data_IF_751075319095
#
_entry.id   IF_751075319095
#
_cell.length_a   1.000
_cell.length_b   1.000
_cell.length_c   1.000
_cell.angle_alpha   90.00
_cell.angle_beta   90.00
_cell.angle_gamma   90.00
#
_symmetry.space_group_name_H-M   'P 1'
#
loop_
_entity.id
_entity.type
_entity.pdbx_description
1 polymer ?
#
# COMPACT_ATOMS: atom_id res chain seq x y z
N UNK A 1 -16.56 -28.51 17.60
CA UNK A 1 -16.72 -27.62 16.49
C UNK A 1 -18.05 -27.83 15.55
N UNK A 2 -18.48 -26.53 15.96
CA UNK A 2 -19.78 -26.30 14.51
C UNK A 2 -19.95 -26.95 13.38
N UNK A 3 -20.83 -28.14 13.24
CA UNK A 3 -20.69 -28.39 11.66
C UNK A 3 -21.33 -26.76 10.69
N UNK A 4 -20.76 -27.30 9.58
CA UNK A 4 -20.75 -26.38 8.27
C UNK A 4 -21.89 -25.51 8.35
N UNK A 5 -23.37 -26.43 8.25
CA UNK A 5 -24.31 -26.26 7.89
C UNK A 5 -24.80 -25.50 9.17
N UNK A 6 -24.84 -25.80 10.59
CA UNK A 6 -24.70 -25.03 11.97
C UNK A 6 -24.04 -23.55 11.71
N UNK A 7 -22.40 -23.12 11.05
CA UNK A 7 -22.23 -22.05 11.11
C UNK A 7 -22.71 -21.31 10.58
N UNK A 8 -23.24 -21.57 8.96
CA UNK A 8 -23.62 -21.17 8.02
C UNK A 8 -25.29 -20.24 8.31
N UNK A 9 -25.90 -21.30 9.30
CA UNK A 9 -27.03 -20.56 10.11
C UNK A 9 -26.94 -19.86 10.96
N UNK A 10 -25.98 -19.89 11.83
CA UNK A 10 -26.06 -18.80 13.12
C UNK A 10 -25.31 -17.39 12.39
N UNK A 11 -24.40 -17.50 11.32
CA UNK A 11 -23.87 -16.51 10.61
C UNK A 11 -25.10 -16.10 10.02
N UNK A 12 -26.09 -16.40 9.21
CA UNK A 12 -27.25 -16.00 8.32
C UNK A 12 -28.03 -15.56 9.41
N UNK A 13 -27.97 -15.76 10.53
CA UNK A 13 -29.34 -14.81 11.67
C UNK A 13 -28.34 -13.49 12.16
N UNK A 14 -26.88 -13.29 11.29
CA UNK A 14 -26.42 -11.97 12.63
C UNK A 14 -26.49 -11.06 10.88
N UNK A 15 -26.30 -11.40 9.45
CA UNK A 15 -26.06 -10.85 8.60
C UNK A 15 -27.16 -10.61 7.71
N UNK A 16 -27.94 -11.85 7.42
CA UNK A 16 -28.98 -12.14 6.43
C UNK A 16 -28.05 -13.30 5.35
N UNK A 17 -28.80 -14.28 5.39
CA UNK A 17 -28.27 -15.31 4.45
C UNK A 17 -28.07 -15.07 3.27
N UNK A 18 -28.33 -13.98 2.55
CA UNK A 18 -27.84 -13.44 1.32
C UNK A 18 -26.68 -12.63 1.23
N UNK A 19 -26.06 -12.58 2.44
CA UNK A 19 -24.74 -11.99 3.12
C UNK A 19 -23.59 -13.59 3.79
N UNK A 20 -24.01 -14.16 3.33
CA UNK A 20 -23.04 -15.42 4.00
C UNK A 20 -22.85 -16.10 2.64
N UNK A 21 -21.64 -16.51 2.23
CA UNK A 21 -21.66 -17.60 1.12
C UNK A 21 -20.45 -18.35 1.93
N UNK A 22 -20.51 -19.52 1.34
CA UNK A 22 -20.09 -20.86 1.98
C UNK A 22 -19.42 -22.20 0.91
N UNK A 23 -18.66 -23.04 1.11
CA UNK A 23 -18.67 -24.34 0.80
C UNK A 23 -18.07 -23.54 -0.76
N UNK A 24 -18.07 -24.05 -1.62
CA UNK A 24 -17.15 -23.94 -3.22
C UNK A 24 -17.21 -22.45 -3.36
N UNK A 25 -18.43 -21.70 -3.33
CA UNK A 25 -18.27 -20.35 -3.91
C UNK A 25 -17.58 -19.63 -2.73
N UNK A 26 -17.20 -20.19 -1.87
CA UNK A 26 -16.37 -19.13 -0.74
C UNK A 26 -14.56 -19.10 -1.37
N UNK A 27 -14.23 -20.50 -2.28
CA UNK A 27 -13.01 -20.78 -3.12
C UNK A 27 -11.99 -19.33 -3.25
N UNK A 28 -12.85 -18.33 -3.44
CA UNK A 28 -12.28 -17.27 -4.36
C UNK A 28 -12.02 -16.23 -3.44
N UNK A 29 -12.27 -16.33 -1.74
CA UNK A 29 -11.55 -15.43 -1.00
C UNK A 29 -10.44 -16.42 -0.19
N UNK A 30 -10.01 -17.34 -0.65
CA UNK A 30 -8.80 -18.00 -0.59
C UNK A 30 -7.10 -16.96 -0.40
N UNK A 31 -6.60 -17.29 0.99
CA UNK A 31 -5.38 -16.46 1.20
C UNK A 31 -4.39 -17.25 1.53
N UNK A 32 -3.09 -17.13 0.26
CA UNK A 32 -1.78 -18.32 0.63
C UNK A 32 -2.57 -19.74 0.42
N UNK A 33 -3.53 -20.07 -0.70
CA UNK A 33 -3.71 -21.28 -1.00
C UNK A 33 -4.84 -21.91 0.69
N UNK A 34 -5.41 -20.87 1.81
CA UNK A 34 -6.15 -21.88 2.46
C UNK A 34 -8.14 -21.00 2.02
N UNK A 35 -8.79 -22.00 1.98
CA UNK A 35 -9.60 -21.40 1.86
C UNK A 35 -10.73 -21.01 3.16
N UNK A 36 -11.71 -20.22 2.84
CA UNK A 36 -12.46 -20.43 4.33
C UNK A 36 -13.40 -21.28 4.48
N UNK A 37 -13.85 -21.31 5.39
CA UNK A 37 -15.16 -22.15 5.67
C UNK A 37 -16.56 -21.40 5.30
N UNK A 38 -16.11 -20.18 5.67
CA UNK A 38 -17.67 -19.03 5.18
C UNK A 38 -16.71 -17.81 4.84
N UNK A 39 -17.57 -16.95 4.35
CA UNK A 39 -17.36 -15.30 3.74
C UNK A 39 -18.91 -14.97 4.44
N UNK A 40 -19.07 -13.54 5.44
CA UNK A 40 -19.39 -13.36 5.56
C UNK A 40 -19.47 -11.40 5.47
N UNK A 41 -20.52 -10.72 4.91
CA UNK A 41 -20.52 -9.59 4.52
C UNK A 41 -21.55 -8.71 5.22
N UNK A 42 -20.94 -8.30 6.31
CA UNK A 42 -21.59 -7.28 7.46
C UNK A 42 -22.06 -6.10 6.45
N UNK A 43 -23.48 -5.31 7.00
CA UNK A 43 -23.79 -3.44 5.90
C UNK A 43 -23.77 -2.96 7.85
N UNK A 44 -23.53 -3.19 8.29
CA UNK A 44 -23.38 -2.09 10.00
C UNK A 44 -21.99 -2.22 10.82
N UNK A 45 -21.79 -1.78 11.46
CA UNK A 45 -20.89 -1.76 12.35
C UNK A 45 -21.25 -2.62 13.67
N UNK A 46 -22.79 -2.66 13.92
CA UNK A 46 -23.31 -3.98 14.84
C UNK A 46 -23.62 -5.14 14.34
N UNK A 47 -23.35 -4.94 12.96
CA UNK A 47 -23.01 -6.52 12.36
C UNK A 47 -21.49 -7.55 12.35
N UNK A 48 -20.85 -6.41 12.27
CA UNK A 48 -19.32 -6.46 12.28
C UNK A 48 -19.16 -7.02 14.13
N UNK A 49 -19.66 -6.34 15.02
CA UNK A 49 -19.49 -6.37 16.24
C UNK A 49 -20.36 -8.10 16.75
N UNK A 50 -21.14 -7.99 16.00
CA UNK A 50 -21.81 -9.36 16.26
C UNK A 50 -21.06 -10.66 15.52
N UNK A 51 -20.39 -10.61 14.59
CA UNK A 51 -19.93 -11.78 13.88
C UNK A 51 -18.07 -12.01 14.23
N UNK A 52 -17.65 -10.77 14.89
CA UNK A 52 -16.82 -11.16 15.81
C UNK A 52 -16.47 -11.04 17.02
N UNK A 53 -17.77 -10.99 17.66
CA UNK A 53 -18.13 -11.40 19.18
C UNK A 53 -18.29 -13.10 19.24
N UNK A 54 -19.29 -13.27 18.25
CA UNK A 54 -19.27 -14.53 17.65
C UNK A 54 -18.19 -15.19 17.15
N UNK A 55 -17.37 -14.74 16.46
CA UNK A 55 -16.03 -15.74 16.36
C UNK A 55 -15.41 -15.92 17.36
N UNK A 56 -14.98 -14.56 18.22
CA UNK A 56 -14.53 -15.12 19.47
C UNK A 56 -14.98 -16.24 20.32
N UNK A 57 -16.46 -16.03 20.61
CA UNK A 57 -17.10 -16.97 21.75
C UNK A 57 -16.66 -18.76 20.72
N UNK A 58 -16.64 -18.93 19.89
CA UNK A 58 -16.06 -20.34 19.35
C UNK A 58 -15.06 -20.37 18.18
N UNK A 59 -13.79 -19.21 18.74
CA UNK A 59 -12.19 -19.38 18.51
C UNK A 59 -12.08 -19.55 16.97
N UNK A 60 -12.90 -18.98 16.01
CA UNK A 60 -13.37 -19.01 14.54
C UNK A 60 -11.66 -17.53 14.32
N UNK A 61 -10.70 -18.45 13.27
CA UNK A 61 -10.46 -17.51 12.63
C UNK A 61 -10.60 -16.31 11.28
N UNK A 62 -10.39 -14.76 11.71
CA UNK A 62 -11.15 -14.28 10.76
C UNK A 62 -10.08 -13.15 10.24
N UNK A 63 -10.46 -13.21 9.16
CA UNK A 63 -9.40 -12.69 8.02
C UNK A 63 -10.22 -11.26 7.47
N UNK A 64 -9.88 -10.06 7.92
CA UNK A 64 -10.85 -9.10 7.12
C UNK A 64 -10.32 -8.87 5.60
N UNK A 65 -11.50 -8.52 5.02
CA UNK A 65 -11.05 -8.25 3.48
C UNK A 65 -12.12 -7.05 2.97
N UNK A 66 -11.83 -6.55 2.43
CA UNK A 66 -11.71 -5.09 1.21
C UNK A 66 -12.31 -5.49 0.08
N UNK A 67 -11.73 -4.88 -0.81
CA UNK A 67 -11.49 -5.53 -2.53
C UNK A 67 -10.77 -6.60 -2.88
N UNK A 68 -9.59 -6.87 -1.82
CA UNK A 68 -8.86 -8.08 -1.93
C UNK A 68 -7.67 -7.59 -3.01
N UNK A 69 -7.42 -6.58 -2.98
CA UNK A 69 -6.03 -5.84 -3.94
C UNK A 69 -4.81 -6.22 -3.48
N UNK A 70 -4.69 -6.49 -1.66
CA UNK A 70 -3.39 -6.76 -0.98
C UNK A 70 -2.92 -7.95 0.04
N UNK A 71 -4.10 -9.27 -0.56
CA UNK A 71 -3.95 -9.99 0.33
C UNK A 71 -2.74 -11.00 0.06
N UNK A 72 -1.84 -10.97 -1.17
CA UNK A 72 -0.64 -11.17 -1.26
C UNK A 72 -0.19 -10.54 -0.51
N UNK A 73 -0.03 -9.78 0.72
CA UNK A 73 0.52 -9.24 1.45
C UNK A 73 0.84 -9.56 3.11
N UNK A 74 2.00 -9.75 3.48
CA UNK A 74 1.99 -10.69 4.11
C UNK A 74 1.88 -12.06 4.66
N UNK A 75 2.13 -12.84 6.02
CA UNK A 75 2.48 -14.38 6.03
C UNK A 75 1.60 -14.78 5.86
N UNK A 76 1.62 -16.08 5.79
CA UNK A 76 1.03 -17.31 5.69
C UNK A 76 0.34 -17.40 6.99
N UNK A 77 -0.90 -17.30 6.52
CA UNK A 77 -2.22 -17.11 7.86
C UNK A 77 -2.33 -18.69 8.22
N UNK A 78 -1.96 -18.86 9.63
CA UNK A 78 -2.49 -20.07 10.71
C UNK A 78 -3.69 -20.93 10.17
N UNK A 79 -4.71 -20.39 9.85
CA UNK A 79 -5.91 -21.34 9.62
C UNK A 79 -6.75 -19.71 9.17
N UNK A 80 -7.73 -20.24 8.40
CA UNK A 80 -8.65 -19.40 7.59
C UNK A 80 -10.56 -19.82 7.82
N UNK A 81 -10.93 -19.29 8.68
CA UNK A 81 -12.39 -19.59 9.66
C UNK A 81 -13.33 -18.92 8.25
N UNK A 82 -13.07 -17.98 8.83
CA UNK A 82 -14.19 -16.53 7.84
C UNK A 82 -13.50 -16.06 7.76
N UNK A 83 -13.63 -15.15 6.49
CA UNK A 83 -13.60 -13.96 5.12
C UNK A 83 -14.12 -12.72 5.35
N UNK A 84 -13.98 -11.59 6.50
CA UNK A 84 -15.14 -11.15 6.83
C UNK A 84 -14.78 -9.83 5.37
N UNK A 85 -16.01 -9.32 4.45
CA UNK A 85 -15.59 -8.99 3.30
C UNK A 85 -16.10 -7.68 3.93
N UNK A 86 -16.14 -6.13 3.99
CA UNK A 86 -16.20 -5.14 4.70
C UNK A 86 -16.89 -3.69 3.40
N UNK A 87 -17.30 -4.22 2.56
CA UNK A 87 -17.72 -3.26 1.05
C UNK A 87 -19.13 -3.07 1.39
N UNK A 88 -19.80 -4.00 2.01
CA UNK A 88 -20.89 -2.68 2.32
C UNK A 88 -21.05 -2.16 3.20
N UNK A 89 -20.05 -1.91 4.13
CA UNK A 89 -19.97 -0.80 4.92
C UNK A 89 -18.93 0.58 4.27
N UNK A 90 -20.30 0.95 2.92
CA UNK A 90 -19.64 1.76 1.98
C UNK A 90 -20.21 3.56 1.82
N UNK A 91 -20.20 3.93 2.97
CA UNK A 91 -21.42 4.92 3.30
C UNK A 91 -20.83 6.46 3.50
N UNK A 92 -20.62 6.99 2.94
CA UNK A 92 -19.88 8.63 3.40
C UNK A 92 -20.86 8.82 4.53
N UNK A 93 -19.98 9.24 5.92
CA UNK A 93 -20.51 9.48 6.90
C UNK A 93 -20.67 10.93 7.15
N UNK A 94 -19.84 11.66 6.84
CA UNK A 94 -19.77 13.08 7.47
C UNK A 94 -18.81 14.02 6.40
N UNK A 95 -19.02 15.27 5.83
CA UNK A 95 -18.29 15.72 5.29
C UNK A 95 -18.25 17.38 5.25
N UNK A 96 -17.19 17.87 5.93
CA UNK A 96 -17.72 19.17 6.09
C UNK A 96 -15.90 20.32 5.73
N UNK A 97 -16.72 20.57 4.36
CA UNK A 97 -15.76 21.38 3.59
C UNK A 97 -15.08 22.53 4.05
N UNK A 98 -16.04 23.08 5.04
CA UNK A 98 -15.30 24.33 5.91
C UNK A 98 -13.98 24.27 6.61
N UNK A 99 -14.37 22.84 7.32
CA UNK A 99 -13.24 22.25 8.39
C UNK A 99 -11.79 21.30 7.56
N UNK A 100 -12.20 21.11 6.47
CA UNK A 100 -11.65 20.28 5.58
C UNK A 100 -11.20 18.87 6.17
N UNK A 101 -12.20 18.36 6.56
CA UNK A 101 -12.72 16.92 7.35
C UNK A 101 -13.78 16.00 6.36
N UNK A 102 -13.53 14.94 6.27
CA UNK A 102 -14.18 13.76 5.89
C UNK A 102 -14.50 12.50 6.52
N UNK A 103 -15.39 12.15 6.81
CA UNK A 103 -15.89 10.57 7.27
C UNK A 103 -16.45 9.84 6.63
N UNK A 104 -15.64 8.56 6.00
CA UNK A 104 -16.35 7.51 5.57
C UNK A 104 -16.19 6.11 6.40
N UNK A 105 -16.87 5.04 6.14
CA UNK A 105 -16.74 4.04 6.26
C UNK A 105 -15.53 2.84 5.42
N UNK A 106 -15.09 1.86 6.16
CA UNK A 106 -13.81 1.56 5.42
C UNK A 106 -14.22 0.36 4.24
N UNK A 107 -15.13 0.26 4.37
CA UNK A 107 -16.06 -0.23 2.94
C UNK A 107 -15.81 0.54 1.67
N UNK A 108 -15.83 2.06 1.68
CA UNK A 108 -15.29 3.25 0.59
C UNK A 108 -14.80 2.63 -0.67
N UNK A 109 -14.59 2.62 -1.41
CA UNK A 109 -13.45 3.13 -2.57
C UNK A 109 -12.84 4.25 -2.28
N UNK A 110 -11.66 4.09 -2.81
CA UNK A 110 -10.84 5.41 -2.69
C UNK A 110 -11.40 6.58 -3.75
N UNK A 111 -11.74 6.05 -4.80
CA UNK A 111 -12.77 6.82 -5.91
C UNK A 111 -14.06 7.19 -5.92
N UNK A 112 -14.28 6.46 -5.34
CA UNK A 112 -15.89 7.04 -5.03
C UNK A 112 -16.06 8.18 -3.68
N UNK A 113 -14.76 8.23 -2.53
CA UNK A 113 -14.75 8.93 -1.73
C UNK A 113 -13.99 10.58 -2.48
N UNK A 114 -13.09 9.87 -3.66
CA UNK A 114 -12.07 11.27 -4.37
C UNK A 114 -14.09 12.12 -4.97
N UNK A 115 -14.62 11.34 -5.74
CA UNK A 115 -15.36 11.94 -6.95
C UNK A 115 -16.60 12.69 -5.80
N UNK A 116 -16.70 12.28 -4.32
CA UNK A 116 -17.73 13.29 -3.69
C UNK A 116 -17.02 13.99 -3.35
N UNK A 117 -15.49 14.24 -2.61
CA UNK A 117 -15.18 15.32 -2.29
C UNK A 117 -14.79 16.70 -3.31
N UNK A 118 -14.29 15.91 -4.70
CA UNK A 118 -14.07 16.95 -5.56
C UNK A 118 -15.14 17.47 -6.04
N UNK A 119 -16.22 17.85 -5.61
CA UNK A 119 -17.47 18.73 -6.25
C UNK A 119 -17.11 19.82 -5.21
N UNK A 120 -16.51 19.85 -3.65
CA UNK A 120 -15.99 20.60 -3.17
C UNK A 120 -14.42 20.99 -3.67
N UNK A 121 -14.01 20.76 -4.53
CA UNK A 121 -12.37 20.90 -4.59
C UNK A 121 -11.30 20.49 -3.82
N UNK A 122 -11.78 19.49 -3.42
CA UNK A 122 -11.29 18.76 -2.31
C UNK A 122 -11.15 17.41 -2.42
N UNK A 123 -9.59 16.91 -1.97
CA UNK A 123 -9.23 15.39 -1.95
C UNK A 123 -8.99 14.83 -0.54
N UNK A 124 -8.46 13.47 -0.69
CA UNK A 124 -7.89 13.01 0.24
C UNK A 124 -6.50 12.25 -0.56
N UNK A 125 -5.26 13.00 -0.17
CA UNK A 125 -4.18 12.64 -1.15
C UNK A 125 -3.31 11.72 -0.61
N UNK A 126 -4.04 10.42 -0.96
CA UNK A 126 -3.87 8.96 -1.34
C UNK A 126 -3.65 8.76 -2.41
N UNK A 127 -2.91 7.88 -2.77
CA UNK A 127 -2.36 7.54 -4.22
C UNK A 127 -2.06 5.99 -4.44
N UNK A 128 -2.11 5.01 -3.40
CA UNK A 128 -1.98 3.66 -3.06
C UNK A 128 -1.83 3.28 -4.59
N UNK A 129 -0.80 1.91 -5.06
CA UNK A 129 -1.05 1.03 -5.92
C UNK A 129 -3.03 0.19 -5.91
N UNK A 130 -3.65 0.78 -6.80
CA UNK A 130 -4.85 0.03 -7.20
C UNK A 130 -6.06 1.26 -6.88
N UNK A 131 -5.30 2.40 -6.50
CA UNK A 131 -6.46 3.48 -6.25
C UNK A 131 -7.88 3.17 -6.72
N UNK A 132 -7.95 2.78 -7.53
CA UNK A 132 -9.28 2.58 -8.00
C UNK A 132 -10.39 1.45 -7.84
N UNK A 133 -9.97 0.51 -7.24
CA UNK A 133 -10.27 -0.68 -6.33
C UNK A 133 -10.01 -0.89 -5.05
N UNK A 134 -9.45 -0.04 -4.42
CA UNK A 134 -8.92 -0.09 -3.34
C UNK A 134 -9.86 0.60 -2.32
N UNK A 135 -10.61 -0.36 -1.47
CA UNK A 135 -11.16 0.38 -0.18
C UNK A 135 -10.43 1.18 1.10
N UNK A 136 -10.57 2.35 1.59
CA UNK A 136 -10.43 3.30 2.59
C UNK A 136 -9.62 2.11 3.82
N UNK A 137 -10.70 0.91 4.06
CA UNK A 137 -9.93 0.27 5.05
C UNK A 137 -8.64 -0.73 5.08
N UNK A 138 -8.78 -0.60 3.18
CA UNK A 138 -7.79 -1.91 3.35
C UNK A 138 -6.79 -0.81 2.79
N UNK A 139 -6.55 0.37 2.39
CA UNK A 139 -5.44 1.29 2.45
C UNK A 139 -4.88 1.78 3.88
N UNK A 140 -5.51 1.31 4.88
CA UNK A 140 -5.56 2.25 6.00
C UNK A 140 -4.93 0.53 6.96
N UNK A 141 -5.16 -0.11 6.65
CA UNK A 141 -4.68 -1.70 7.06
C UNK A 141 -3.55 -1.81 6.57
N UNK A 142 -3.29 -1.73 5.57
CA UNK A 142 -1.95 -2.02 4.95
C UNK A 142 -1.07 -0.57 4.92
N UNK A 143 -1.76 -0.04 5.54
CA UNK A 143 -0.57 1.82 5.03
C UNK A 143 -0.04 1.84 3.85
N UNK A 144 -0.87 1.63 3.00
CA UNK A 144 -0.40 1.42 2.04
C UNK A 144 -0.30 2.95 1.28
N UNK A 145 0.84 3.76 0.76
CA UNK A 145 0.69 4.86 0.07
C UNK A 145 1.75 4.94 -1.42
N UNK A 146 1.75 5.90 -2.02
CA UNK A 146 1.98 5.80 -3.54
C UNK A 146 2.89 7.30 -3.69
N UNK A 147 3.03 7.79 -4.59
CA UNK A 147 3.90 9.12 -5.12
C UNK A 147 3.73 10.32 -4.14
N UNK A 148 2.42 10.65 -3.95
CA UNK A 148 2.13 11.39 -3.44
C UNK A 148 2.24 12.09 -1.59
N UNK A 149 3.02 10.65 -1.48
CA UNK A 149 3.41 10.63 -0.02
C UNK A 149 4.50 11.61 0.37
N UNK A 150 5.41 12.11 -0.99
CA UNK A 150 6.44 13.08 -0.68
C UNK A 150 5.69 14.51 -0.13
N UNK A 151 4.63 14.60 -0.82
CA UNK A 151 4.46 16.20 0.10
C UNK A 151 3.60 16.26 0.72
N UNK A 152 2.29 15.33 1.16
CA UNK A 152 1.27 14.80 1.66
C UNK A 152 1.30 13.72 2.83
N UNK A 153 2.50 13.32 3.03
CA UNK A 153 2.49 12.03 4.14
C UNK A 153 1.60 10.89 3.71
N UNK A 154 1.69 9.72 4.33
CA UNK A 154 1.30 8.54 4.37
C UNK A 154 -0.20 8.99 5.37
N UNK A 155 -1.12 7.85 4.84
CA UNK A 155 -2.60 7.18 6.05
C UNK A 155 -2.01 8.04 7.50
N UNK A 156 -1.32 7.57 7.91
CA UNK A 156 -0.84 8.04 9.20
C UNK A 156 -1.39 9.83 9.34
N UNK A 157 -0.63 10.03 8.50
CA UNK A 157 -0.54 11.69 8.59
C UNK A 157 -2.11 12.44 8.03
N UNK A 158 -2.60 11.73 7.44
CA UNK A 158 -3.99 12.50 6.87
C UNK A 158 -4.97 11.61 8.00
N UNK A 159 -5.10 10.83 8.56
CA UNK A 159 -5.87 10.14 9.35
C UNK A 159 -6.06 10.89 10.83
N UNK A 160 -7.57 11.56 11.13
CA UNK A 160 -7.05 12.16 12.54
C UNK A 160 -8.51 11.64 13.62
N UNK A 161 -8.96 10.55 13.01
CA UNK A 161 -10.12 9.99 13.75
C UNK A 161 -10.27 8.77 13.09
N UNK A 162 -10.40 7.07 14.03
CA UNK A 162 -10.74 5.97 13.62
C UNK A 162 -11.64 5.11 14.22
N UNK A 163 -12.49 4.75 13.61
CA UNK A 163 -13.82 3.42 14.67
C UNK A 163 -13.02 2.55 14.08
N UNK A 164 -12.77 1.34 14.91
CA UNK A 164 -12.37 0.06 14.93
C UNK A 164 -13.41 -0.80 15.67
N UNK A 165 -13.52 -2.35 15.45
CA UNK A 165 -14.56 -3.22 16.07
C UNK A 165 -13.21 -4.12 16.58
N UNK A 166 -13.30 -4.48 18.06
CA UNK A 166 -12.03 -5.63 19.04
C UNK A 166 -12.54 -6.76 18.47
N UNK A 167 -11.33 -8.10 18.33
CA UNK A 167 -11.36 -9.13 18.47
C UNK A 167 -13.20 -9.33 19.42
N UNK A 168 -13.27 -9.10 20.24
CA UNK A 168 -14.32 -9.24 21.38
C UNK A 168 -15.80 -8.93 21.13
N UNK A 169 -15.99 -8.19 19.83
CA UNK A 169 -17.05 -7.48 19.18
C UNK A 169 -17.48 -5.94 20.11
N UNK A 170 -16.41 -5.45 20.67
CA UNK A 170 -16.69 -4.14 21.06
C UNK A 170 -16.25 -3.16 20.30
N UNK A 171 -16.99 -2.03 20.16
CA UNK A 171 -16.64 -1.25 19.12
C UNK A 171 -15.84 0.07 19.64
N UNK A 172 -15.16 0.52 19.42
CA UNK A 172 -14.45 1.78 20.10
C UNK A 172 -13.76 2.95 18.90
N UNK A 173 -13.48 4.00 19.33
CA UNK A 173 -12.88 5.24 18.73
C UNK A 173 -11.79 6.22 18.76
N UNK A 174 -11.00 6.28 18.40
CA UNK A 174 -9.71 6.76 18.61
C UNK A 174 -9.67 8.21 17.82
N UNK A 175 -9.05 9.36 18.03
CA UNK A 175 -8.94 10.55 17.68
C UNK A 175 -10.44 11.32 18.14
N UNK A 176 -10.42 12.42 16.92
CA UNK A 176 -11.26 13.55 16.74
C UNK A 176 -11.62 14.26 15.63
N UNK A 177 -12.73 14.77 15.33
CA UNK A 177 -13.20 15.63 14.30
C UNK A 177 -12.30 16.80 14.47
N UNK A 178 -11.21 16.45 15.04
CA UNK A 178 -10.14 18.41 14.86
C UNK A 178 -8.62 17.43 14.55
N UNK A 179 -8.24 19.48 14.16
CA UNK A 179 -6.77 19.19 13.71
C UNK A 179 -5.86 19.10 14.22
N UNK A 180 -6.01 19.35 16.20
CA UNK A 180 -5.35 18.85 16.62
C UNK A 180 -6.00 18.35 17.90
N UNK A 181 -5.68 16.93 18.23
CA UNK A 181 -6.31 16.20 19.31
C UNK A 181 -5.10 15.75 20.29
N UNK A 182 -4.97 16.85 21.72
CA UNK A 182 -4.26 16.52 22.94
C UNK A 182 -4.50 15.77 23.66
N UNK A 183 -5.70 15.16 23.76
CA UNK A 183 -6.28 14.27 24.66
C UNK A 183 -6.38 12.53 24.44
N UNK A 184 -5.11 11.91 25.00
CA UNK A 184 -5.19 10.80 25.20
C UNK A 184 -4.12 10.11 24.61
N UNK A 185 -3.80 8.96 23.98
CA UNK A 185 -2.75 8.41 23.04
C UNK A 185 -3.35 8.11 21.61
N UNK A 186 -2.52 7.97 20.74
CA UNK A 186 -2.77 8.63 19.12
C UNK A 186 -3.18 6.87 18.98
N UNK A 187 -4.36 6.31 18.95
CA UNK A 187 -4.50 4.96 18.83
C UNK A 187 -4.72 4.80 17.04
N UNK A 188 -4.68 5.99 16.40
CA UNK A 188 -4.90 5.81 14.72
C UNK A 188 -3.71 5.39 14.33
N UNK A 189 -2.52 5.65 14.63
CA UNK A 189 -1.61 5.26 14.27
C UNK A 189 -1.20 4.06 14.69
N UNK A 190 -1.91 3.53 15.68
CA UNK A 190 -1.77 1.77 16.04
C UNK A 190 -2.41 0.82 14.89
N UNK A 191 -3.64 1.20 14.34
CA UNK A 191 -4.40 0.39 14.01
C UNK A 191 -4.25 0.69 12.56
N UNK A 192 -3.81 2.10 11.86
CA UNK A 192 -2.91 2.07 10.46
C UNK A 192 -1.52 1.52 10.23
N UNK A 193 -1.76 0.22 9.19
CA UNK A 193 -0.44 -0.76 9.03
C UNK A 193 -0.65 -2.05 9.92
N UNK A 194 -1.38 -2.27 10.75
CA UNK A 194 -1.68 -3.51 11.59
C UNK A 194 -2.22 -4.47 10.65
N UNK A 195 -2.84 -4.61 9.92
CA UNK A 195 -3.34 -5.92 8.77
C UNK A 195 -4.27 -6.14 9.00
N UNK A 196 -5.45 -5.43 10.19
CA UNK A 196 -6.11 -5.58 11.22
C UNK A 196 -6.13 -6.53 11.98
N UNK A 197 -5.14 -7.20 12.40
CA UNK A 197 -4.77 -7.96 13.32
C UNK A 197 -5.05 -7.80 14.96
N UNK A 198 -4.85 -6.27 14.74
CA UNK A 198 -5.57 -6.08 16.28
C UNK A 198 -6.60 -5.42 16.45
N UNK A 199 -7.93 -4.81 14.85
CA UNK A 199 -8.95 -4.88 15.39
C UNK A 199 -9.39 -4.66 14.22
N UNK A 200 -10.34 -4.31 13.61
CA UNK A 200 -11.26 -4.74 12.36
C UNK A 200 -11.20 -3.04 12.17
N UNK A 201 -11.18 -1.90 11.55
CA UNK A 201 -11.17 -0.66 10.96
C UNK A 201 -12.60 -0.88 10.36
N UNK A 202 -13.44 0.01 10.77
CA UNK A 202 -14.89 0.36 10.48
C UNK A 202 -15.48 1.79 9.64
N UNK A 203 -14.32 2.68 10.13
CA UNK A 203 -14.74 3.93 9.69
C UNK A 203 -13.34 4.96 9.93
N UNK A 204 -13.69 5.58 9.22
CA UNK A 204 -12.12 6.92 9.35
C UNK A 204 -12.18 8.43 8.91
N UNK A 205 -12.39 9.00 9.42
CA UNK A 205 -12.22 10.52 9.41
C UNK A 205 -11.10 10.88 8.87
N UNK A 206 -10.73 11.82 7.42
CA UNK A 206 -9.54 12.08 7.24
C UNK A 206 -9.37 13.45 7.10
N UNK A 207 -8.40 13.96 7.28
CA UNK A 207 -7.75 15.51 6.98
C UNK A 207 -7.43 15.54 5.38
N UNK A 208 -8.34 16.77 4.99
CA UNK A 208 -8.48 17.09 3.17
C UNK A 208 -7.76 17.75 2.64
N UNK A 209 -7.34 18.28 1.58
CA UNK A 209 -6.48 19.05 1.00
C UNK A 209 -7.38 19.44 -0.01
N UNK A 210 -6.84 20.71 -0.16
CA UNK A 210 -7.43 21.65 -1.91
C UNK A 210 -7.10 20.58 -3.06
N UNK A 211 -8.43 20.39 -4.15
CA UNK A 211 -7.58 19.72 -4.91
C UNK A 211 -6.69 20.51 -6.28
N UNK A 212 -5.49 20.30 -6.49
CA UNK A 212 -4.86 21.20 -7.00
C UNK A 212 -5.70 21.43 -8.66
N UNK A 213 -5.31 22.99 -9.15
CA UNK A 213 -6.24 23.15 -10.42
C UNK A 213 -5.72 22.66 -11.46
N UNK A 214 -4.32 22.61 -11.17
CA UNK A 214 -3.50 22.31 -12.53
C UNK A 214 -2.41 21.35 -11.87
N UNK A 215 -2.27 19.94 -12.68
CA UNK A 215 -1.14 19.15 -12.53
C UNK A 215 -0.29 18.83 -13.75
N UNK A 216 0.98 18.54 -13.50
CA UNK A 216 2.01 18.70 -14.61
C UNK A 216 2.94 17.49 -13.51
N UNK A 217 3.70 16.78 -14.71
CA UNK A 217 5.02 16.33 -14.66
C UNK A 217 6.13 16.70 -15.58
N UNK A 218 7.25 16.83 -15.20
CA UNK A 218 8.53 16.53 -16.13
C UNK A 218 9.44 15.03 -16.08
N UNK A 219 9.46 14.84 -17.18
CA UNK A 219 10.15 13.22 -17.31
C UNK A 219 11.74 13.60 -18.33
N UNK A 220 13.04 13.18 -17.17
CA UNK A 220 14.04 13.29 -17.60
C UNK A 220 14.51 12.03 -17.61
N UNK A 221 15.59 11.62 -18.66
CA UNK A 221 16.38 10.46 -18.66
C UNK A 221 17.68 10.41 -18.54
N UNK A 222 18.44 9.29 -17.75
CA UNK A 222 19.49 9.66 -17.49
C UNK A 222 20.62 8.37 -17.66
N UNK A 223 22.17 8.51 -17.74
CA UNK A 223 22.56 7.20 -17.90
C UNK A 223 22.85 5.92 -17.21
N UNK A 224 22.87 6.70 -16.08
CA UNK A 224 23.06 5.80 -15.02
C UNK A 224 22.48 6.45 -13.19
N UNK A 225 21.99 5.69 -12.49
CA UNK A 225 21.48 5.87 -11.60
C UNK A 225 22.32 6.99 -10.21
N UNK A 226 23.23 6.85 -10.88
CA UNK A 226 24.09 7.86 -9.78
C UNK A 226 23.95 9.33 -9.98
N UNK A 227 23.91 9.18 -11.50
CA UNK A 227 23.42 11.15 -12.16
C UNK A 227 21.90 11.58 -12.01
N UNK A 228 21.40 10.57 -11.84
CA UNK A 228 19.75 10.68 -11.79
C UNK A 228 19.69 10.50 -10.28
N UNK A 229 20.58 10.36 -9.01
CA UNK A 229 20.40 10.98 -7.81
C UNK A 229 20.69 11.87 -7.98
N UNK A 230 21.70 12.38 -8.53
CA UNK A 230 22.44 14.10 -8.09
C UNK A 230 21.23 14.87 -8.80
N UNK A 231 20.38 14.46 -9.40
CA UNK A 231 19.50 15.20 -10.02
C UNK A 231 18.27 15.15 -9.10
N UNK A 232 18.14 14.36 -8.20
CA UNK A 232 16.83 14.07 -7.09
C UNK A 232 17.51 14.85 -6.04
N UNK A 233 18.41 15.16 -5.72
CA UNK A 233 19.01 15.39 -4.70
C UNK A 233 18.98 17.07 -4.76
N UNK A 234 19.61 17.48 -5.78
CA UNK A 234 19.72 18.66 -6.41
C UNK A 234 18.06 19.56 -6.48
N UNK A 235 16.96 18.70 -6.68
CA UNK A 235 15.31 19.16 -7.18
C UNK A 235 15.18 19.05 -5.10
N UNK A 236 15.57 18.23 -4.50
CA UNK A 236 15.16 17.92 -3.01
C UNK A 236 15.63 19.30 -2.11
N UNK A 237 16.75 19.93 -2.55
CA UNK A 237 17.21 20.90 -1.88
C UNK A 237 16.75 22.29 -2.45
N UNK A 238 16.14 22.34 -3.53
CA UNK A 238 15.61 23.38 -4.18
C UNK A 238 14.22 23.95 -3.41
N UNK A 239 14.12 25.34 -3.21
CA UNK A 239 12.76 25.85 -3.09
C UNK A 239 11.43 24.77 -3.92
N UNK A 240 11.64 24.19 -4.78
CA UNK A 240 10.59 23.27 -5.12
C UNK A 240 9.76 22.48 -4.54
N UNK A 241 8.49 22.26 -4.48
CA UNK A 241 7.43 21.74 -3.67
C UNK A 241 6.96 20.53 -4.65
N UNK A 242 7.49 19.57 -5.22
CA UNK A 242 6.98 18.45 -5.56
C UNK A 242 6.16 17.81 -5.09
N UNK A 243 4.70 17.07 -5.55
CA UNK A 243 4.31 16.01 -4.82
C UNK A 243 4.70 14.31 -5.04
N UNK A 244 5.54 14.18 -6.21
CA UNK A 244 6.15 13.05 -6.28
C UNK A 244 7.29 13.35 -6.97
N UNK A 245 8.40 12.46 -6.69
CA UNK A 245 9.70 12.15 -7.32
C UNK A 245 10.20 10.77 -7.16
N UNK A 246 9.69 10.16 -8.37
CA UNK A 246 9.87 8.99 -9.29
C UNK A 246 11.22 8.62 -9.91
N UNK A 247 12.34 7.74 -9.45
CA UNK A 247 13.14 6.98 -10.47
C UNK A 247 13.00 5.63 -10.57
N UNK A 248 12.43 5.48 -11.95
CA UNK A 248 12.78 4.07 -12.47
C UNK A 248 14.13 3.66 -13.05
N UNK A 249 14.69 2.44 -12.96
CA UNK A 249 15.11 1.79 -13.94
C UNK A 249 15.06 1.33 -15.50
N UNK A 250 16.08 1.24 -16.00
CA UNK A 250 15.89 0.49 -17.33
C UNK A 250 14.81 0.06 -18.11
N UNK A 251 14.10 -0.94 -16.95
CA UNK A 251 12.91 -1.83 -17.94
C UNK A 251 11.90 -1.14 -17.31
N UNK A 252 11.76 -0.62 -15.69
CA UNK A 252 10.68 0.16 -15.64
C UNK A 252 10.32 1.11 -16.26
N UNK A 253 11.18 2.00 -16.80
CA UNK A 253 11.06 3.06 -18.05
C UNK A 253 10.66 2.78 -18.83
N UNK A 254 10.90 1.65 -19.63
CA UNK A 254 10.68 1.12 -20.62
C UNK A 254 9.34 0.83 -20.84
N UNK A 255 8.84 0.13 -19.87
CA UNK A 255 7.71 -0.29 -19.74
C UNK A 255 6.37 0.43 -19.25
N UNK A 256 6.31 1.69 -19.31
CA UNK A 256 5.96 2.69 -18.24
C UNK A 256 5.47 3.68 -19.41
N UNK A 257 6.33 3.60 -20.51
CA UNK A 257 6.85 4.36 -21.75
C UNK A 257 5.89 3.94 -22.66
N UNK A 258 6.07 2.46 -22.84
CA UNK A 258 4.85 1.78 -23.32
C UNK A 258 3.66 1.80 -23.01
N UNK A 259 3.19 2.02 -22.15
CA UNK A 259 1.54 2.02 -21.62
C UNK A 259 1.25 3.16 -21.98
N UNK A 260 1.90 4.67 -21.55
CA UNK A 260 1.43 5.92 -21.05
C UNK A 260 2.32 6.92 -21.38
N UNK A 261 3.13 6.74 -22.14
CA UNK A 261 4.24 7.99 -22.15
C UNK A 261 4.78 8.54 -23.03
N UNK A 262 6.03 9.37 -23.32
CA UNK A 262 6.65 9.18 -24.62
C UNK A 262 7.68 8.29 -24.59
N UNK A 263 8.11 7.98 -25.73
CA UNK A 263 9.57 6.83 -25.40
C UNK A 263 10.66 7.74 -24.36
N UNK A 264 10.47 7.21 -23.60
CA UNK A 264 12.31 7.43 -22.85
C UNK A 264 12.87 6.38 -23.95
N UNK A 265 14.31 7.00 -24.07
CA UNK A 265 15.56 6.27 -24.37
C UNK A 265 15.78 5.46 -24.07
N UNK A 266 15.98 3.86 -24.67
CA UNK A 266 15.82 2.82 -23.88
C UNK A 266 17.19 2.69 -23.20
N UNK A 267 17.36 1.72 -22.36
CA UNK A 267 18.75 1.56 -21.44
C UNK A 267 18.88 2.81 -20.65
N UNK A 268 17.96 3.71 -20.65
CA UNK A 268 18.20 4.96 -19.47
C UNK A 268 17.21 4.66 -18.25
N UNK A 269 18.01 5.71 -17.26
CA UNK A 269 17.15 5.43 -15.83
C UNK A 269 16.17 6.96 -16.42
N UNK A 270 14.69 6.18 -15.81
CA UNK A 270 13.65 7.42 -16.09
C UNK A 270 13.47 8.36 -15.00
N UNK A 271 13.70 9.50 -14.47
CA UNK A 271 13.17 10.62 -13.11
C UNK A 271 11.85 11.27 -13.78
N UNK A 272 10.74 10.88 -13.33
CA UNK A 272 9.56 11.57 -13.38
C UNK A 272 9.59 12.57 -11.85
N UNK A 273 9.08 13.84 -12.23
CA UNK A 273 8.78 14.90 -10.85
C UNK A 273 7.40 15.81 -11.43
N UNK A 274 6.47 15.56 -10.46
CA UNK A 274 5.46 15.85 -10.49
C UNK A 274 5.17 17.35 -9.71
N UNK A 275 4.47 18.41 -10.13
CA UNK A 275 3.95 19.14 -9.60
C UNK A 275 2.74 19.73 -9.57
N UNK A 276 2.48 20.19 -8.39
CA UNK A 276 0.48 20.68 -8.30
C UNK A 276 0.19 21.67 -7.85
N UNK A 277 -0.45 22.64 -8.22
CA UNK A 277 -0.93 23.55 -7.42
C UNK A 277 -2.38 24.18 -7.99
N UNK A 278 -2.82 25.29 -7.04
CA UNK A 278 -4.12 26.15 -7.52
C UNK A 278 -4.02 26.93 -8.34
N UNK A 279 -2.70 27.51 -8.52
CA UNK A 279 -2.09 28.53 -9.66
C UNK A 279 -1.28 27.32 -10.97
N UNK A 280 -1.96 28.22 -11.94
CA UNK A 280 -0.87 27.68 -12.93
C UNK A 280 0.41 27.83 -13.63
N UNK A 281 0.67 29.35 -13.27
CA UNK A 281 1.83 29.59 -13.14
C UNK A 281 2.70 29.53 -12.72
N UNK A 282 2.22 28.87 -11.43
CA UNK A 282 3.53 28.37 -10.13
C UNK A 282 3.87 26.77 -10.36
N UNK A 283 3.19 26.33 -11.27
CA UNK A 283 3.37 25.06 -11.66
C UNK A 283 4.06 24.94 -12.77
N UNK A 284 4.40 26.15 -13.89
CA UNK A 284 5.28 26.10 -14.80
C UNK A 284 6.70 26.94 -14.88
N UNK A 285 6.63 27.92 -13.79
CA UNK A 285 7.60 28.30 -13.24
C UNK A 285 8.76 27.41 -12.27
N UNK A 286 7.85 26.49 -11.63
CA UNK A 286 8.88 25.22 -10.96
C UNK A 286 9.05 24.03 -11.91
N UNK A 287 8.44 23.86 -12.92
CA UNK A 287 8.51 23.16 -14.36
C UNK A 287 9.52 23.61 -14.79
N UNK A 288 10.21 24.70 -15.04
CA UNK A 288 11.05 25.39 -15.49
C UNK A 288 12.56 25.30 -14.66
N UNK A 289 12.02 25.26 -13.63
CA UNK A 289 13.76 24.86 -12.82
C UNK A 289 13.55 23.55 -12.96
N UNK A 290 12.40 23.14 -12.08
CA UNK A 290 12.85 21.17 -12.29
C UNK A 290 13.79 20.65 -14.38
N UNK A 291 13.42 21.32 -15.33
CA UNK A 291 14.20 21.34 -16.40
C UNK A 291 15.16 21.71 -16.72
N UNK A 292 16.17 23.03 -15.78
CA UNK A 292 16.80 23.38 -15.61
C UNK A 292 18.01 22.57 -14.63
N UNK A 293 17.14 22.05 -13.61
CA UNK A 293 18.03 21.02 -12.67
C UNK A 293 18.31 19.94 -13.62
N UNK A 294 17.82 19.11 -13.96
CA UNK A 294 18.17 18.31 -15.14
C UNK A 294 19.13 17.77 -15.92
N UNK A 295 19.10 19.23 -16.56
CA UNK A 295 19.80 19.55 -17.66
C UNK A 295 21.45 19.91 -17.00
N UNK A 296 21.45 20.39 -16.27
CA UNK A 296 22.57 20.43 -15.46
C UNK A 296 23.19 19.28 -14.68
N UNK A 297 22.19 18.28 -14.29
CA UNK A 297 22.62 16.97 -13.77
C UNK A 297 23.37 15.99 -14.93
N UNK A 298 22.93 16.09 -16.34
CA UNK A 298 23.04 15.75 -17.33
C UNK A 298 22.00 15.00 -18.30
N UNK A 299 20.65 15.70 -18.21
CA UNK A 299 20.15 15.19 -18.78
C UNK A 299 19.41 16.53 -19.47
N UNK A 300 19.60 16.34 -20.99
CA UNK A 300 19.71 17.60 -22.02
C UNK A 300 18.43 17.44 -22.70
N UNK A 301 17.74 16.32 -22.98
CA UNK A 301 16.20 16.58 -23.15
C UNK A 301 15.21 15.56 -21.83
N UNK A 302 14.11 16.31 -22.03
CA UNK A 302 12.75 15.75 -21.53
C UNK A 302 11.96 16.25 -21.70
N UNK A 303 10.57 15.79 -21.28
CA UNK A 303 9.21 15.60 -21.45
C UNK A 303 8.14 15.85 -20.60
N UNK A 304 7.63 17.17 -20.96
CA UNK A 304 6.38 17.58 -20.12
C UNK A 304 5.08 17.01 -20.57
N UNK A 305 4.25 16.43 -19.32
CA UNK A 305 3.21 15.50 -19.73
C UNK A 305 2.54 16.64 -18.91
N UNK A 306 1.27 17.07 -19.50
CA UNK A 306 -0.03 17.59 -18.63
C UNK A 306 -1.27 16.75 -19.17
N UNK A 307 -2.36 16.78 -18.38
CA UNK A 307 -3.63 16.55 -18.48
C UNK A 307 -4.11 15.14 -18.34
N UNK A 308 -4.44 14.36 -19.83
CA UNK A 308 -4.53 12.86 -19.96
C UNK A 308 -3.30 12.18 -19.75
N UNK A 309 -2.23 12.48 -20.16
CA UNK A 309 -1.09 12.66 -20.58
C UNK A 309 -0.48 11.95 -19.27
N UNK A 310 -0.40 12.78 -18.27
CA UNK A 310 -0.10 12.99 -16.94
C UNK A 310 -0.55 12.45 -15.96
N UNK A 311 -2.09 11.79 -15.92
CA UNK A 311 -2.83 10.83 -15.09
C UNK A 311 -2.61 9.54 -15.83
N UNK A 312 -2.57 9.13 -17.43
CA UNK A 312 -2.39 8.15 -17.68
C UNK A 312 -0.65 7.56 -17.10
N UNK A 313 0.22 8.38 -17.53
CA UNK A 313 1.76 8.35 -16.79
C UNK A 313 2.32 7.32 -15.46
N UNK A 314 1.30 8.49 -14.42
CA UNK A 314 1.37 8.57 -13.16
C UNK A 314 0.21 7.06 -12.26
N UNK A 315 -0.87 6.79 -13.39
CA UNK A 315 -1.34 5.25 -13.17
C UNK A 315 -0.59 4.01 -13.49
N UNK A 316 -0.17 4.32 -14.56
CA UNK A 316 0.88 3.26 -15.30
C UNK A 316 2.04 2.75 -13.81
N UNK A 317 2.45 4.16 -13.58
CA UNK A 317 3.84 3.95 -12.28
C UNK A 317 3.34 3.69 -11.30
N UNK A 318 2.68 3.85 -10.84
CA UNK A 318 1.56 3.53 -9.57
C UNK A 318 1.52 2.21 -9.09
N UNK A 319 0.81 1.62 -10.53
CA UNK A 319 0.14 0.42 -10.41
C UNK A 319 1.40 -0.93 -11.39
N UNK A 320 2.24 -0.03 -11.46
CA UNK A 320 3.52 -0.99 -12.64
C UNK A 320 3.49 -2.50 -12.04
N UNK A 321 3.70 -3.45 -12.99
CA UNK A 321 3.73 -4.85 -12.86
C UNK A 321 5.09 -5.03 -14.10
N UNK A 322 5.28 -6.55 -14.31
CA UNK A 322 6.25 -6.49 -15.14
C UNK A 322 5.83 -7.69 -16.22
N UNK A 323 4.46 -7.88 -16.01
CA UNK A 323 3.19 -8.43 -16.92
C UNK A 323 2.88 -9.98 -15.64
N UNK A 324 2.47 -10.63 -17.17
CA UNK A 324 1.88 -12.45 -16.42
C UNK A 324 3.02 -13.15 -15.70
N UNK A 325 2.98 -13.96 -15.32
CA UNK A 325 3.63 -14.76 -14.83
C UNK A 325 4.34 -15.69 -13.14
N UNK A 326 5.38 -15.77 -13.12
CA UNK A 326 5.47 -16.20 -11.41
C UNK A 326 6.60 -14.44 -11.42
N UNK A 327 6.09 -13.66 -10.22
CA UNK A 327 6.30 -12.48 -9.91
C UNK A 327 6.51 -12.57 -7.92
N UNK A 328 7.37 -11.66 -7.95
CA UNK A 328 7.60 -11.41 -6.48
C UNK A 328 7.66 -9.89 -6.34
N UNK A 329 7.14 -8.94 -5.53
CA UNK A 329 7.60 -7.30 -5.12
C UNK A 329 8.18 -7.48 -3.75
N UNK A 330 8.74 -6.93 -3.73
CA UNK A 330 9.86 -6.44 -2.27
C UNK A 330 9.84 -4.45 -2.24
N UNK A 331 9.88 -4.26 -0.85
CA UNK A 331 9.49 -3.11 -0.56
C UNK A 331 10.70 -2.80 0.41
N UNK A 332 11.71 -2.06 -0.16
CA UNK A 332 12.90 -1.57 0.85
C UNK A 332 12.55 0.05 0.60
N UNK A 333 12.58 0.24 2.53
CA UNK A 333 12.98 1.66 2.89
C UNK A 333 14.20 1.87 3.42
N UNK A 334 15.16 2.60 2.67
CA UNK A 334 16.28 3.18 3.09
C UNK A 334 16.84 4.88 3.41
N UNK A 335 17.69 5.17 3.42
CA UNK A 335 18.33 7.15 3.42
C UNK A 335 18.30 7.06 1.86
N UNK A 336 17.40 8.29 2.12
CA UNK A 336 17.97 8.51 -0.04
C UNK A 336 19.45 8.57 -0.16
N UNK A 337 20.14 8.95 0.63
CA UNK A 337 21.67 8.63 0.00
C UNK A 337 21.89 6.83 -0.50
N UNK A 338 21.00 6.20 -0.05
CA UNK A 338 21.12 4.89 -0.40
C UNK A 338 20.65 4.20 -1.47
N UNK A 339 19.39 5.13 -1.82
CA UNK A 339 18.52 5.16 -2.78
C UNK A 339 19.13 4.14 -4.03
N UNK A 340 20.33 4.65 -4.52
CA UNK A 340 21.22 5.01 -5.50
C UNK A 340 21.69 3.18 -5.71
N UNK A 341 22.60 3.14 -4.05
CA UNK A 341 23.02 1.70 -4.10
C UNK A 341 22.32 0.36 -4.02
N UNK A 342 20.99 0.74 -3.50
CA UNK A 342 20.08 -0.23 -3.30
C UNK A 342 19.45 -0.52 -5.00
N UNK A 343 19.38 0.01 -5.56
CA UNK A 343 18.85 -0.18 -7.05
C UNK A 343 19.81 -1.14 -8.01
N UNK A 344 21.39 -0.60 -7.70
CA UNK A 344 22.57 -1.37 -8.17
C UNK A 344 22.63 -2.46 -7.53
N UNK A 345 22.42 -2.72 -6.45
CA UNK A 345 22.49 -4.22 -5.48
C UNK A 345 21.26 -5.20 -6.12
N UNK A 346 20.14 -4.55 -6.13
CA UNK A 346 18.98 -4.97 -7.08
C UNK A 346 19.24 -5.70 -8.53
N UNK A 347 20.03 -4.99 -9.37
CA UNK A 347 20.15 -4.99 -10.84
C UNK A 347 21.36 -5.82 -10.69
N UNK A 348 22.57 -6.15 -9.99
CA UNK A 348 23.51 -7.13 -9.66
C UNK A 348 22.62 -8.58 -9.26
N UNK A 349 21.80 -8.55 -8.06
CA UNK A 349 21.18 -9.85 -7.78
C UNK A 349 20.50 -10.09 -8.94
N UNK A 350 19.41 -9.60 -9.88
CA UNK A 350 18.65 -9.72 -10.85
C UNK A 350 19.46 -10.16 -12.26
N UNK A 351 20.97 -9.86 -12.51
CA UNK A 351 21.46 -10.31 -13.40
C UNK A 351 22.05 -11.50 -13.21
N UNK A 352 22.45 -11.83 -11.91
CA UNK A 352 23.33 -13.05 -11.80
C UNK A 352 21.74 -14.21 -11.61
N UNK A 353 20.98 -14.10 -10.96
CA UNK A 353 20.11 -14.99 -10.86
C UNK A 353 18.82 -15.02 -12.47
N UNK A 354 19.44 -14.37 -13.34
CA UNK A 354 18.61 -14.41 -14.05
C UNK A 354 17.13 -14.06 -14.40
N UNK A 355 16.73 -13.14 -13.56
CA UNK A 355 15.58 -12.17 -12.95
C UNK A 355 15.42 -11.02 -14.33
N UNK A 356 14.06 -10.62 -14.41
CA UNK A 356 13.67 -9.74 -14.86
C UNK A 356 13.53 -9.22 -13.58
N UNK A 357 14.26 -7.51 -13.68
CA UNK A 357 13.80 -6.69 -12.84
C UNK A 357 13.57 -5.22 -13.42
N UNK A 358 11.91 -4.87 -12.61
CA UNK A 358 11.95 -3.61 -13.01
C UNK A 358 12.24 -2.61 -11.40
N UNK A 359 12.45 -1.35 -11.28
CA UNK A 359 12.34 -0.80 -10.12
C UNK A 359 11.75 0.74 -10.49
N UNK A 360 10.84 0.52 -9.22
CA UNK A 360 10.10 2.20 -9.39
C UNK A 360 10.51 2.39 -7.59
N UNK A 361 10.95 3.37 -7.49
CA UNK A 361 11.57 4.19 -6.24
C UNK A 361 10.89 6.02 -6.50
N UNK A 362 10.14 5.76 -4.85
CA UNK A 362 9.95 7.32 -4.03
C UNK A 362 10.78 7.82 -3.63
N UNK A 363 11.86 8.32 -4.89
CA UNK A 363 13.56 9.09 -4.38
C UNK A 363 13.57 9.87 -3.58
N UNK A 364 12.03 10.70 -3.54
CA UNK A 364 12.30 11.77 -2.59
C UNK A 364 11.68 11.11 -0.93
N UNK A 365 11.60 9.73 -0.73
CA UNK A 365 10.73 8.98 0.27
C UNK A 365 11.98 7.91 0.50
N UNK A 366 13.07 7.51 0.13
CA UNK A 366 13.71 6.47 0.25
C UNK A 366 12.90 5.16 -0.07
N UNK A 367 11.91 5.34 -0.30
CA UNK A 367 10.90 3.84 -0.42
C UNK A 367 11.56 3.08 -2.31
N UNK A 368 11.78 1.95 -1.98
CA UNK A 368 11.85 1.34 -3.45
C UNK A 368 11.58 0.14 -3.52
N UNK A 369 10.83 -0.23 -4.85
CA UNK A 369 9.78 -1.56 -4.60
C UNK A 369 10.66 -1.87 -5.91
N UNK A 370 10.60 -3.06 -5.95
CA UNK A 370 11.76 -4.41 -6.46
C UNK A 370 10.92 -5.17 -7.12
N UNK A 371 10.47 -5.01 -8.28
CA UNK A 371 9.60 -5.94 -9.51
C UNK A 371 10.40 -7.00 -9.73
N UNK A 372 10.46 -8.63 -9.09
CA UNK A 372 10.83 -9.51 -9.93
C UNK A 372 10.37 -10.49 -10.97
N UNK A 373 10.39 -10.59 -11.79
CA UNK A 373 9.86 -11.85 -12.72
C UNK A 373 10.61 -12.86 -13.34
N UNK A 374 10.28 -14.11 -13.23
CA UNK A 374 11.06 -15.50 -13.81
C UNK A 374 9.93 -16.30 -14.20
N UNK A 375 10.87 -17.06 -15.46
CA UNK A 375 10.46 -18.47 -16.69
C UNK A 375 9.43 -19.41 -15.26
N UNK A 376 8.29 -18.83 -15.78
CA UNK A 376 7.20 -19.86 -15.51
C UNK A 376 7.31 -21.57 -15.80
N UNK A 377 8.27 -21.81 -16.97
CA UNK A 377 8.52 -23.76 -16.54
C UNK A 377 9.53 -23.47 -15.21
N UNK A 378 10.63 -22.92 -14.31
CA UNK A 378 11.83 -22.55 -13.99
C UNK A 378 10.82 -22.44 -12.71
N UNK A 379 10.05 -22.60 -11.48
CA UNK A 379 8.91 -22.08 -10.37
C UNK A 379 10.39 -22.35 -9.02
N UNK A 380 11.12 -23.21 -9.34
CA UNK A 380 11.99 -23.74 -8.32
C UNK A 380 13.10 -22.56 -7.97
N UNK A 381 13.72 -22.42 -9.34
CA UNK A 381 14.64 -21.75 -9.17
C UNK A 381 14.33 -19.84 -9.43
N UNK A 382 13.29 -19.64 -9.81
CA UNK A 382 12.51 -18.63 -9.23
C UNK A 382 12.88 -18.49 -7.91
N UNK A 383 11.88 -18.93 -7.18
CA UNK A 383 11.93 -19.33 -5.55
C UNK A 383 13.06 -18.67 -5.02
N UNK A 384 14.40 -19.67 -5.46
CA UNK A 384 15.50 -19.55 -4.76
C UNK A 384 15.98 -18.03 -5.05
N UNK A 385 15.80 -17.97 -6.17
CA UNK A 385 16.57 -16.52 -6.24
C UNK A 385 15.80 -15.00 -5.74
N UNK A 386 14.62 -15.76 -5.75
CA UNK A 386 13.99 -14.25 -4.69
C UNK A 386 14.66 -14.42 -3.56
N UNK A 387 14.14 -15.45 -2.84
CA UNK A 387 14.60 -15.56 -1.41
C UNK A 387 16.49 -15.34 -1.13
N UNK A 388 17.28 -15.28 -2.44
CA UNK A 388 18.55 -15.00 -2.00
C UNK A 388 18.46 -13.17 -2.12
N UNK A 389 17.89 -12.71 -3.31
CA UNK A 389 17.27 -11.37 -3.42
C UNK A 389 16.68 -10.94 -2.19
N UNK A 390 15.76 -11.20 -1.73
CA UNK A 390 15.69 -10.86 -0.48
C UNK A 390 16.22 -11.05 1.23
N UNK A 391 17.27 -12.64 1.36
CA UNK A 391 18.57 -12.26 2.07
C UNK A 391 19.17 -10.89 1.93
N UNK A 392 19.67 -10.80 0.69
CA UNK A 392 20.69 -9.98 0.11
C UNK A 392 20.70 -8.16 0.42
N UNK A 393 19.38 -7.91 -0.10
CA UNK A 393 18.53 -7.11 0.32
C UNK A 393 18.36 -6.51 1.41
N UNK A 394 17.99 -7.51 2.02
CA UNK A 394 17.33 -7.04 3.75
C UNK A 394 18.72 -6.68 4.18
N UNK A 395 19.77 -7.39 4.34
CA UNK A 395 21.37 -7.27 5.09
C UNK A 395 21.61 -6.02 4.54
N UNK A 396 21.73 -5.44 3.26
CA UNK A 396 22.05 -4.38 2.89
C UNK A 396 20.77 -3.19 3.52
N UNK A 397 19.64 -3.43 3.35
CA UNK A 397 18.82 -2.41 3.98
C UNK A 397 18.56 -2.51 5.50
N UNK A 398 18.91 -3.36 6.17
CA UNK A 398 19.58 -3.20 7.71
C UNK A 398 20.95 -2.05 7.85
N UNK A 399 21.93 -2.91 7.34
CA UNK A 399 23.03 -1.89 7.22
C UNK A 399 23.12 -0.73 7.35
N UNK A 400 21.76 0.05 6.45
CA UNK A 400 21.74 1.01 6.47
C UNK A 400 20.58 1.68 7.13
N UNK A 401 20.17 1.38 8.11
CA UNK A 401 19.20 1.49 9.33
C UNK A 401 17.81 1.81 8.72
N UNK A 402 17.30 0.79 7.65
CA UNK A 402 16.54 0.59 6.69
C UNK A 402 15.68 -0.61 6.95
N UNK A 403 14.49 -1.39 6.26
CA UNK A 403 13.76 -2.16 6.13
C UNK A 403 13.92 -2.70 4.88
N UNK A 404 13.19 -4.51 4.56
CA UNK A 404 12.90 -4.59 3.31
C UNK A 404 11.83 -5.38 3.54
N UNK A 405 10.58 -5.36 3.18
CA UNK A 405 9.66 -6.17 3.54
C UNK A 405 9.03 -6.85 1.98
N UNK A 406 8.14 -7.98 2.14
CA UNK A 406 7.46 -8.77 0.86
C UNK A 406 6.29 -8.32 0.71
N UNK A 407 5.94 -7.68 -0.07
CA UNK A 407 4.49 -7.15 -1.07
C UNK A 407 3.84 -8.01 -1.32
N UNK A 408 4.36 -9.07 -2.14
CA UNK A 408 4.06 -10.51 -3.14
C UNK A 408 5.01 -11.42 -3.45
N UNK A 409 4.51 -12.10 -3.17
CA UNK A 409 5.70 -13.58 -3.35
C UNK A 409 4.77 -15.04 -3.35
N UNK A 410 5.31 -16.13 -4.41
CA UNK A 410 5.05 -17.41 -4.29
C UNK A 410 4.73 -17.30 -2.43
N UNK A 411 3.78 -18.63 -2.29
CA UNK A 411 4.08 -19.12 -1.26
C UNK A 411 5.17 -20.04 -1.04
N UNK A 412 5.72 -20.69 -1.56
CA UNK A 412 7.24 -21.34 -1.57
C UNK A 412 8.20 -20.32 -0.92
N UNK A 413 8.30 -19.19 -1.65
CA UNK A 413 9.29 -18.02 -1.29
C UNK A 413 9.10 -17.67 0.56
N UNK A 414 7.36 -17.26 0.71
CA UNK A 414 7.17 -17.14 1.91
C UNK A 414 7.29 -18.33 3.22
N UNK A 415 7.35 -19.37 2.81
CA UNK A 415 8.09 -20.53 3.51
C UNK A 415 9.29 -20.93 3.87
N UNK A 416 10.10 -19.95 2.81
CA UNK A 416 12.09 -20.64 3.06
C UNK A 416 12.02 -18.54 3.96
N UNK A 417 11.49 -17.68 3.77
CA UNK A 417 12.39 -16.20 4.06
C UNK A 417 11.04 -15.48 5.18
N UNK A 418 11.13 -14.91 5.78
CA UNK A 418 10.50 -14.44 6.73
C UNK A 418 9.98 -12.97 6.12
N UNK A 419 8.79 -12.58 5.91
CA UNK A 419 8.04 -12.08 4.68
C UNK A 419 8.50 -10.39 5.47
N UNK A 420 8.33 -9.63 6.80
CA UNK A 420 8.60 -8.63 7.46
C UNK A 420 10.85 -8.41 7.70
N UNK A 421 10.96 -9.10 8.14
CA UNK A 421 12.34 -8.87 8.47
C UNK A 421 12.53 -7.76 9.97
N UNK A 422 11.45 -8.24 10.33
CA UNK A 422 12.03 -7.62 11.69
C UNK A 422 13.40 -8.19 12.69
N UNK A 423 13.97 -6.74 13.46
CA UNK A 423 14.87 -7.89 14.69
C UNK A 423 14.55 -8.33 15.48
N UNK A 424 14.99 -9.38 15.68
CA UNK A 424 14.32 -10.51 16.85
C UNK A 424 14.19 -9.63 18.29
N UNK A 425 14.97 -8.89 18.72
CA UNK A 425 14.99 -7.67 19.69
C UNK A 425 13.69 -6.86 19.87
N UNK A 426 13.05 -6.51 18.49
CA UNK A 426 11.91 -5.78 18.55
C UNK A 426 10.61 -6.62 18.80
N UNK A 427 10.77 -8.17 18.54
CA UNK A 427 9.72 -8.57 18.33
C UNK A 427 8.76 -8.49 19.74
N UNK A 428 9.31 -9.09 20.60
CA UNK A 428 8.54 -8.44 22.11
C UNK A 428 7.40 -7.11 22.03
N UNK A 429 8.22 -6.49 21.79
CA UNK A 429 6.95 -5.11 21.51
C UNK A 429 5.88 -5.32 20.72
N UNK A 430 6.18 -5.61 19.33
CA UNK A 430 4.92 -6.06 18.58
C UNK A 430 3.57 -7.29 18.98
N UNK A 431 4.54 -8.09 19.73
CA UNK A 431 3.57 -9.24 20.10
C UNK A 431 2.55 -8.14 21.53
N UNK A 432 3.55 -7.98 22.35
CA UNK A 432 2.22 -7.42 23.35
C UNK A 432 1.20 -6.73 23.03
N UNK A 433 1.03 -5.63 22.01
CA UNK A 433 -0.19 -5.28 21.53
C UNK A 433 -1.01 -6.42 20.74
N UNK A 434 -0.63 -7.44 20.52
CA UNK A 434 -1.31 -8.53 19.78
C UNK A 434 -2.28 -9.37 21.17
N UNK A 435 -1.31 -9.52 22.00
CA UNK A 435 -1.82 -9.99 23.23
C UNK A 435 -3.12 -9.49 23.82
N UNK A 436 -2.63 -7.94 24.18
CA UNK A 436 -3.68 -6.85 24.77
C UNK A 436 -4.84 -6.74 24.46
N UNK A 437 -4.85 -6.91 22.60
CA UNK A 437 -6.25 -6.50 21.78
C UNK A 437 -7.03 -7.56 21.39
N UNK A 438 -6.26 -8.99 21.46
CA UNK A 438 -6.71 -10.00 20.51
C UNK A 438 -6.20 -11.23 21.38
N UNK A 439 -6.39 -11.46 22.83
CA UNK A 439 -5.56 -12.42 23.45
C UNK A 439 -5.61 -14.26 22.82
N UNK A 440 -6.88 -14.32 22.25
CA UNK A 440 -7.33 -15.61 21.65
C UNK A 440 -6.86 -15.76 20.18
N UNK A 441 -6.21 -14.52 19.47
CA UNK A 441 -5.86 -14.51 18.10
C UNK A 441 -6.63 -14.71 17.17
N UNK A 442 -7.58 -14.26 17.19
CA UNK A 442 -8.77 -14.86 16.44
C UNK A 442 -8.59 -14.05 14.86
N UNK A 443 -8.03 -12.34 14.97
CA UNK A 443 -7.72 -11.68 13.83
C UNK A 443 -6.80 -11.65 13.64
N UNK A 444 -6.65 -12.01 11.44
CA UNK A 444 -5.74 -12.44 11.04
C UNK A 444 -4.41 -13.16 11.36
N UNK A 445 -4.82 -14.36 11.94
CA UNK A 445 -3.47 -14.89 12.69
C UNK A 445 -2.38 -15.37 11.39
N UNK A 446 -1.03 -15.09 11.84
CA UNK A 446 0.17 -15.84 11.18
C UNK A 446 0.24 -14.71 10.29
N UNK A 447 -0.44 -13.77 9.72
CA UNK A 447 -0.15 -12.93 9.01
C UNK A 447 0.58 -11.07 8.70
N UNK A 448 1.07 -11.38 10.53
CA UNK A 448 1.70 -10.19 10.61
C UNK A 448 3.11 -10.10 11.49
N UNK A 449 4.12 -9.42 11.87
CA UNK A 449 5.06 -9.40 12.25
C UNK A 449 5.41 -10.70 13.56
N UNK A 450 6.34 -11.61 13.04
CA UNK A 450 6.46 -12.52 14.02
C UNK A 450 5.13 -13.58 14.11
N UNK A 451 4.26 -13.67 13.15
CA UNK A 451 3.21 -14.23 13.41
C UNK A 451 1.53 -13.89 13.95
N UNK A 452 1.86 -12.73 14.62
CA UNK A 452 0.84 -11.89 15.30
C UNK A 452 -0.41 -11.80 14.47
#
# INVERSE_FOLDING_TARGET
MLSEAALSQRLSDLVGREHVVAGLEASPYAVDGKAPLAVVLPGSVEEVSATLAFASAEGLKVIPWGSGTKMAFGGIPERVDLVLVLSRLNRGVDHEPADMTATFQAGTLLKEAQAVLGRNGQFIALDPPYADRATLGGILATNSSGPRRLRYGASRDLVIAIRVVHANGIATKGGAKVVKNVTGYDMNKLYIGSLGTLAIIVEATFRLHPLPAVEKSYLAAFESVDVARKAVARILDSPLVPFAVELLNPEASHRVAEQAGPPWPKGRYGLAIAIGSVRPEAVDAQLETVRRLCREAGSPEGHLLDGQAHETFWLATRDFALGDGLQAVLKASVLLTKVAEAIRLGEEIAAKQCLALGVVSEAGSGIIRFYLAGDAASPERFQQAVAEAVSRLRAFAQEAEGSLVILKAPIEVKTRVDVWGLPAKALPFMQRPKLEFDPQRILNPGRFVGGT
#
